data_IF_780485738783
#
_entry.id   IF_780485738783
#
_cell.length_a   1.000
_cell.length_b   1.000
_cell.length_c   1.000
_cell.angle_alpha   90.00
_cell.angle_beta   90.00
_cell.angle_gamma   90.00
#
_symmetry.space_group_name_H-M   'P 1'
#
loop_
_entity.id
_entity.type
_entity.pdbx_description
1 polymer ?
#
# COMPACT_ATOMS: atom_id res chain seq x y z
N UNK A 1 31.34 6.14 -39.27
CA UNK A 1 30.16 6.57 -38.70
C UNK A 1 30.32 4.85 -38.10
N UNK A 2 30.00 5.12 -36.67
CA UNK A 2 29.71 3.41 -35.99
C UNK A 2 28.11 3.28 -36.66
N UNK A 3 28.18 2.02 -37.14
CA UNK A 3 26.45 0.98 -38.13
C UNK A 3 26.18 0.60 -36.50
N UNK A 4 25.03 0.73 -35.51
CA UNK A 4 24.24 0.42 -34.69
C UNK A 4 23.58 -0.51 -35.39
N UNK A 5 24.20 -2.06 -34.62
CA UNK A 5 23.16 -3.24 -35.58
C UNK A 5 22.16 -3.29 -34.86
N UNK A 6 21.38 -3.43 -35.69
CA UNK A 6 19.87 -3.65 -35.06
C UNK A 6 19.89 -4.81 -34.47
N UNK A 7 20.27 -5.53 -34.08
CA UNK A 7 20.39 -6.25 -32.98
C UNK A 7 20.24 -6.44 -31.75
N UNK A 8 21.08 -5.03 -31.55
CA UNK A 8 21.27 -4.44 -30.46
C UNK A 8 20.05 -3.74 -29.39
N UNK A 9 18.98 -3.03 -30.34
CA UNK A 9 17.90 -2.25 -30.45
C UNK A 9 16.50 -3.28 -29.64
N UNK A 10 16.68 -4.16 -30.79
CA UNK A 10 15.68 -5.51 -29.97
C UNK A 10 16.24 -6.52 -28.75
N UNK A 11 17.34 -6.73 -28.40
CA UNK A 11 17.55 -6.85 -27.12
C UNK A 11 17.55 -6.07 -25.49
N UNK A 12 17.36 -4.64 -25.88
CA UNK A 12 16.60 -3.73 -25.10
C UNK A 12 15.16 -3.56 -25.00
N UNK A 13 14.64 -3.71 -26.23
CA UNK A 13 12.94 -3.85 -26.04
C UNK A 13 12.16 -4.90 -25.81
N UNK A 14 13.05 -6.17 -24.94
CA UNK A 14 12.05 -6.57 -24.14
C UNK A 14 11.04 -5.78 -23.22
N UNK A 15 9.20 -5.77 -23.66
CA UNK A 15 8.66 -5.94 -22.97
C UNK A 15 8.92 -6.15 -21.76
N UNK A 16 9.13 -5.16 -20.51
CA UNK A 16 8.88 -6.16 -19.44
C UNK A 16 6.75 -5.24 -19.14
N UNK A 17 6.67 -6.41 -19.51
CA UNK A 17 5.18 -6.65 -19.21
C UNK A 17 4.97 -6.06 -17.72
N UNK A 18 4.82 -4.82 -17.30
CA UNK A 18 4.03 -4.05 -16.21
C UNK A 18 3.03 -4.93 -16.29
N UNK A 19 2.99 -6.13 -15.43
CA UNK A 19 1.33 -6.47 -15.30
C UNK A 19 0.37 -5.17 -15.12
N UNK A 20 -0.34 -4.86 -15.62
CA UNK A 20 -1.40 -3.80 -15.21
C UNK A 20 -2.12 -4.40 -14.50
N UNK A 21 -1.58 -4.40 -12.96
CA UNK A 21 -2.47 -4.68 -11.99
C UNK A 21 -4.36 -4.51 -12.38
N UNK A 22 -4.75 -5.12 -12.40
CA UNK A 22 -6.23 -4.96 -12.91
C UNK A 22 -6.79 -3.89 -12.09
N UNK A 23 -7.12 -2.70 -12.86
CA UNK A 23 -7.69 -1.73 -11.55
C UNK A 23 -8.92 -2.65 -11.12
N UNK A 24 -9.08 -2.62 -10.27
CA UNK A 24 -9.96 -3.06 -9.52
C UNK A 24 -11.39 -2.40 -9.95
N UNK A 25 -12.38 -2.93 -9.77
CA UNK A 25 -13.72 -2.35 -10.06
C UNK A 25 -13.86 -1.68 -8.66
N UNK A 26 -14.66 -0.41 -8.92
CA UNK A 26 -14.19 0.47 -8.04
C UNK A 26 -15.31 -0.36 -6.69
N UNK A 27 -14.76 -0.01 -5.54
CA UNK A 27 -15.43 -1.24 -3.95
C UNK A 27 -16.42 -0.23 -4.07
N UNK A 28 -17.95 -0.56 -3.75
CA UNK A 28 -19.34 0.28 -3.51
C UNK A 28 -19.05 0.67 -2.34
N UNK A 29 -19.42 2.11 -2.28
CA UNK A 29 -19.35 2.53 -1.32
C UNK A 29 -20.20 2.39 0.59
N UNK A 30 -21.08 1.72 0.04
CA UNK A 30 -21.19 1.21 1.34
C UNK A 30 -20.19 0.00 1.97
N UNK A 31 -19.62 -0.72 1.10
CA UNK A 31 -18.56 -1.59 1.57
C UNK A 31 -17.26 -0.79 2.17
N UNK A 32 -17.08 0.32 1.30
CA UNK A 32 -16.29 1.22 1.94
C UNK A 32 -16.38 2.24 3.76
N UNK A 33 -17.83 2.13 3.71
CA UNK A 33 -18.34 2.66 5.39
C UNK A 33 -17.73 1.66 6.31
N UNK A 34 -18.67 0.36 5.84
CA UNK A 34 -17.87 -0.42 6.61
C UNK A 34 -16.65 -0.74 7.06
N UNK A 35 -15.72 -1.16 5.96
CA UNK A 35 -14.33 -0.17 6.49
C UNK A 35 -13.73 -0.06 7.01
N UNK A 36 -14.21 1.72 6.55
CA UNK A 36 -13.66 3.22 7.61
C UNK A 36 -14.34 2.62 9.48
N UNK A 37 -15.47 2.24 9.40
CA UNK A 37 -15.93 1.74 10.62
C UNK A 37 -14.90 0.57 11.31
N UNK A 38 -14.82 0.30 10.75
CA UNK A 38 -13.95 -0.96 11.27
C UNK A 38 -12.66 -0.50 11.53
N UNK A 39 -11.46 0.54 10.98
CA UNK A 39 -10.82 0.45 11.20
C UNK A 39 -10.52 1.56 12.16
N UNK A 40 -11.33 2.72 12.44
CA UNK A 40 -11.69 3.16 13.62
C UNK A 40 -11.88 2.60 14.91
N UNK A 41 -13.12 1.91 14.88
CA UNK A 41 -13.09 0.57 16.21
C UNK A 41 -12.00 0.30 16.42
N UNK A 42 -11.32 -0.41 15.47
CA UNK A 42 -9.72 -0.87 15.92
C UNK A 42 -8.99 -0.19 16.24
N UNK A 43 -8.78 1.23 15.50
CA UNK A 43 -7.61 2.13 16.27
C UNK A 43 -8.29 2.69 17.46
N UNK A 44 -9.35 3.01 17.82
CA UNK A 44 -9.86 2.69 19.35
C UNK A 44 -9.46 2.01 20.22
N UNK A 45 -9.77 0.62 20.13
CA UNK A 45 -9.21 -0.55 21.15
C UNK A 45 -8.04 -0.35 20.99
N UNK A 46 -6.81 -0.47 20.03
CA UNK A 46 -5.74 -0.21 20.32
C UNK A 46 -5.13 0.68 20.86
N UNK A 47 -5.94 2.09 21.05
CA UNK A 47 -5.41 3.35 21.74
C UNK A 47 -5.63 2.89 23.06
N UNK A 48 -6.91 2.29 23.64
CA UNK A 48 -7.23 1.85 24.97
C UNK A 48 -6.19 1.00 25.51
N UNK A 49 -5.62 -0.16 24.65
CA UNK A 49 -4.37 -0.91 25.27
C UNK A 49 -3.51 -0.47 25.12
N UNK A 50 -2.80 0.85 25.04
CA UNK A 50 -1.79 1.27 24.92
C UNK A 50 -0.73 0.99 23.73
N UNK A 51 -1.35 0.20 23.11
CA UNK A 51 -0.24 -0.78 21.55
C UNK A 51 0.01 0.87 20.07
N UNK A 52 -1.53 1.44 19.95
CA UNK A 52 -1.16 2.49 19.64
C UNK A 52 -0.51 3.66 19.80
N UNK A 53 0.39 3.92 19.81
CA UNK A 53 1.05 5.58 20.26
C UNK A 53 1.18 6.34 19.54
N UNK A 54 0.75 7.98 19.90
CA UNK A 54 1.07 8.93 18.96
C UNK A 54 2.17 9.46 19.15
N UNK A 55 3.08 9.59 17.77
CA UNK A 55 4.04 9.71 17.41
C UNK A 55 4.42 11.21 17.00
N UNK A 56 3.04 12.08 17.11
CA UNK A 56 3.41 13.82 16.72
C UNK A 56 1.87 14.02 16.28
N UNK A 57 1.58 15.10 16.10
CA UNK A 57 0.33 15.59 15.73
C UNK A 57 -0.62 14.68 14.44
N UNK A 58 0.33 14.46 13.73
CA UNK A 58 -0.56 13.68 12.37
C UNK A 58 -0.34 12.16 11.90
N UNK A 59 0.45 11.66 13.67
CA UNK A 59 1.22 10.40 13.07
C UNK A 59 0.98 9.39 14.07
N UNK A 60 0.68 7.60 14.32
CA UNK A 60 0.11 7.14 14.97
C UNK A 60 1.15 5.75 14.85
N UNK A 61 1.93 5.14 15.76
CA UNK A 61 2.74 4.00 15.59
C UNK A 61 2.12 3.12 16.35
N UNK A 62 2.96 1.44 16.16
CA UNK A 62 2.27 0.38 16.89
C UNK A 62 3.01 0.49 17.63
N UNK A 63 3.33 0.28 18.82
CA UNK A 63 4.27 -0.39 19.77
C UNK A 63 3.92 -1.86 20.16
N UNK A 64 5.33 -2.49 19.12
CA UNK A 64 5.45 -3.76 19.65
C UNK A 64 5.67 -4.08 20.70
N UNK A 65 6.30 -3.79 22.07
CA UNK A 65 6.43 -3.61 23.36
C UNK A 65 5.25 -4.54 24.29
N UNK A 66 4.35 -3.64 23.68
CA UNK A 66 2.67 -3.28 24.50
C UNK A 66 2.09 -4.97 25.09
N UNK A 67 2.73 -5.85 24.55
CA UNK A 67 2.53 -7.41 24.86
C UNK A 67 3.62 -8.13 25.70
N UNK A 68 4.39 -7.40 26.68
CA UNK A 68 4.75 -8.06 27.85
C UNK A 68 4.15 -8.26 28.92
#
# INVERSE_FOLDING_TARGET
MRKIKLEDWKKKSSPIEKEKKVKGRPTPKWKLRDSIRFIKRRDEYLREEGILVKEGDRKWKLDVFASE
#
